data_IF_078648923467
#
_entry.id   IF_078648923467
#
_cell.length_a   1.000
_cell.length_b   1.000
_cell.length_c   1.000
_cell.angle_alpha   90.00
_cell.angle_beta   90.00
_cell.angle_gamma   90.00
#
_symmetry.space_group_name_H-M   'P 1'
#
loop_
_entity.id
_entity.type
_entity.pdbx_description
1 polymer ?
#
# COMPACT_ATOMS: atom_id res chain seq x y z
N UNK A 1 -17.09 44.14 -21.90
CA UNK A 1 -16.92 43.48 -20.77
C UNK A 1 -16.64 42.11 -20.33
N UNK A 2 -16.65 41.16 -21.37
CA UNK A 2 -16.61 39.68 -21.18
C UNK A 2 -15.05 39.38 -21.14
N UNK A 3 -13.67 39.97 -21.87
CA UNK A 3 -12.85 39.08 -22.03
C UNK A 3 -12.22 39.42 -20.66
N UNK A 4 -12.43 40.46 -19.66
CA UNK A 4 -11.84 40.70 -18.31
C UNK A 4 -11.89 39.55 -17.59
N UNK A 5 -13.05 38.98 -17.09
CA UNK A 5 -13.32 37.72 -16.12
C UNK A 5 -12.58 36.50 -16.99
N UNK A 6 -12.13 36.34 -17.77
CA UNK A 6 -11.35 35.36 -18.23
C UNK A 6 -9.65 35.26 -17.57
N UNK A 7 -9.72 36.54 -17.96
CA UNK A 7 -8.21 36.72 -17.75
C UNK A 7 -7.79 36.69 -15.99
N UNK A 8 -8.71 37.27 -15.29
CA UNK A 8 -9.02 36.58 -13.88
C UNK A 8 -9.04 35.44 -13.36
N UNK A 9 -9.68 34.89 -14.31
CA UNK A 9 -10.04 33.42 -13.84
C UNK A 9 -8.72 32.67 -13.75
N UNK A 10 -7.96 32.77 -14.83
CA UNK A 10 -6.61 31.85 -15.03
C UNK A 10 -5.41 32.72 -14.20
N UNK A 11 -5.53 33.99 -13.49
CA UNK A 11 -4.74 34.37 -12.64
C UNK A 11 -5.01 33.72 -11.54
N UNK A 12 -6.15 33.28 -11.11
CA UNK A 12 -6.43 32.92 -9.57
C UNK A 12 -6.12 31.28 -9.99
N UNK A 13 -6.14 30.69 -11.09
CA UNK A 13 -5.93 29.28 -11.05
C UNK A 13 -4.51 29.26 -10.93
N UNK A 14 -3.62 30.27 -11.35
CA UNK A 14 -1.91 30.24 -11.44
C UNK A 14 -1.79 30.73 -9.98
N UNK A 15 -2.05 31.61 -9.01
CA UNK A 15 -1.55 31.49 -7.70
C UNK A 15 -2.62 30.71 -6.75
N UNK A 16 -3.68 30.15 -6.90
CA UNK A 16 -4.04 29.00 -6.47
C UNK A 16 -2.80 27.63 -6.54
N UNK A 17 -3.75 27.41 -7.78
CA UNK A 17 -2.57 25.81 -8.00
C UNK A 17 -1.19 25.87 -7.56
N UNK A 18 -0.55 27.24 -8.08
CA UNK A 18 0.63 27.25 -7.83
C UNK A 18 1.01 27.10 -6.48
N UNK A 19 0.24 28.02 -5.54
CA UNK A 19 0.68 27.69 -4.10
C UNK A 19 1.10 26.59 -3.27
N UNK A 20 0.25 25.67 -4.02
CA UNK A 20 -0.46 24.23 -3.45
C UNK A 20 0.69 23.14 -3.44
N UNK A 21 1.17 23.42 -5.18
CA UNK A 21 1.94 22.58 -5.70
C UNK A 21 3.66 23.19 -4.91
N UNK A 22 3.70 23.43 -4.49
CA UNK A 22 5.15 24.30 -3.48
C UNK A 22 5.36 23.75 -2.42
N UNK A 23 3.88 23.71 -1.86
CA UNK A 23 4.24 23.38 -0.37
C UNK A 23 4.11 21.95 -0.29
N UNK A 24 3.91 20.93 -0.92
CA UNK A 24 3.59 19.83 -0.76
C UNK A 24 5.28 19.03 -1.56
N UNK A 25 6.03 19.44 -2.11
CA UNK A 25 7.18 19.36 -2.46
C UNK A 25 8.36 19.74 -1.28
N UNK A 26 7.79 20.59 -0.38
CA UNK A 26 8.83 20.88 0.74
C UNK A 26 8.85 20.03 1.75
N UNK A 27 7.94 19.30 2.19
CA UNK A 27 7.96 18.60 3.79
C UNK A 27 8.30 17.14 2.91
N UNK A 28 9.47 16.85 2.20
CA UNK A 28 9.32 15.81 2.04
C UNK A 28 11.03 15.51 2.20
N UNK A 29 11.89 16.13 3.06
CA UNK A 29 12.81 16.22 3.27
C UNK A 29 13.45 16.31 4.67
N UNK A 30 13.23 15.36 5.54
CA UNK A 30 13.73 15.28 6.83
C UNK A 30 13.57 14.07 6.65
N UNK A 31 14.29 12.86 6.47
CA UNK A 31 14.65 11.64 6.99
C UNK A 31 16.48 12.04 7.22
N UNK A 32 16.27 11.85 8.70
CA UNK A 32 18.03 12.23 9.27
C UNK A 32 18.17 10.61 9.31
N UNK A 33 19.16 10.24 8.63
CA UNK A 33 19.74 8.93 8.93
C UNK A 33 20.90 9.44 9.98
N UNK A 34 20.97 8.43 10.89
CA UNK A 34 21.80 8.62 12.53
C UNK A 34 23.18 8.00 11.50
N UNK A 35 24.51 8.78 11.90
CA UNK A 35 25.68 8.74 11.69
C UNK A 35 25.74 7.11 11.65
N UNK A 36 26.86 6.33 11.39
CA UNK A 36 27.63 5.57 11.31
C UNK A 36 29.19 6.19 11.86
N UNK A 37 29.17 6.72 13.24
CA UNK A 37 30.52 6.95 13.51
C UNK A 37 31.82 6.41 14.84
N UNK A 38 32.63 5.32 14.65
CA UNK A 38 33.79 5.09 15.63
C UNK A 38 33.90 3.54 16.08
N UNK A 39 34.50 3.05 16.10
CA UNK A 39 35.82 2.84 15.75
C UNK A 39 36.47 2.54 17.30
N UNK A 40 37.42 1.48 16.86
CA UNK A 40 38.40 1.08 17.93
C UNK A 40 37.86 0.00 18.77
N UNK A 41 39.31 -0.92 19.01
CA UNK A 41 38.52 -1.85 20.10
C UNK A 41 39.27 -1.79 21.61
N UNK A 42 38.98 -2.37 22.14
CA UNK A 42 40.30 -3.66 22.23
C UNK A 42 39.94 -5.27 22.37
N UNK A 43 40.75 -5.90 22.01
CA UNK A 43 41.14 -7.71 22.17
C UNK A 43 41.10 -7.59 24.13
N UNK A 44 40.31 -8.29 24.23
CA UNK A 44 41.02 -8.98 25.66
C UNK A 44 40.41 -10.41 25.69
N UNK A 45 41.26 -11.23 26.83
CA UNK A 45 41.03 -12.93 26.33
C UNK A 45 40.46 -13.55 27.62
N UNK A 46 39.93 -13.95 27.34
CA UNK A 46 39.95 -15.30 28.76
C UNK A 46 39.25 -15.22 29.67
N UNK A 47 38.60 -16.35 29.98
CA UNK A 47 38.52 -17.27 31.32
C UNK A 47 36.98 -17.57 32.05
N UNK A 48 36.97 -18.75 31.84
CA UNK A 48 36.07 -20.01 32.53
C UNK A 48 35.18 -19.60 33.39
N UNK A 49 34.02 -19.91 33.42
CA UNK A 49 33.53 -20.81 34.80
C UNK A 49 31.89 -20.61 35.04
N UNK A 50 31.72 -21.58 35.01
CA UNK A 50 30.40 -22.17 36.15
C UNK A 50 29.32 -21.34 36.50
N UNK A 51 27.92 -22.07 36.12
CA UNK A 51 26.61 -22.21 36.81
C UNK A 51 26.11 -21.09 37.60
N UNK A 52 24.79 -21.23 37.24
CA UNK A 52 23.42 -21.73 37.99
C UNK A 52 22.37 -21.52 37.06
N UNK A 53 20.76 -22.24 38.09
CA UNK A 53 19.80 -22.25 37.45
C UNK A 53 19.14 -21.20 36.89
N UNK A 54 18.06 -21.66 36.19
CA UNK A 54 17.24 -20.95 35.21
C UNK A 54 15.99 -20.38 35.91
N UNK A 55 15.57 -19.34 34.91
CA UNK A 55 14.47 -18.77 34.68
C UNK A 55 14.05 -17.62 33.41
N UNK A 56 13.39 -18.17 32.72
CA UNK A 56 12.78 -17.51 31.29
C UNK A 56 13.76 -17.16 30.23
N UNK A 57 13.96 -18.39 29.14
CA UNK A 57 14.08 -17.88 27.97
C UNK A 57 12.64 -16.11 27.34
N UNK A 58 13.13 -15.63 27.77
CA UNK A 58 12.76 -14.47 27.08
C UNK A 58 13.25 -14.83 25.69
N UNK A 59 12.44 -15.88 24.72
CA UNK A 59 11.84 -15.73 23.60
C UNK A 59 11.96 -14.39 23.09
N UNK A 60 13.07 -14.02 22.21
CA UNK A 60 12.68 -13.05 21.22
C UNK A 60 11.43 -12.58 20.52
N UNK A 61 10.32 -12.12 21.25
CA UNK A 61 9.06 -11.88 20.31
C UNK A 61 9.42 -11.40 19.00
N UNK A 62 8.95 -12.16 17.97
CA UNK A 62 9.75 -12.21 16.68
C UNK A 62 8.73 -10.76 16.42
N UNK A 63 9.30 -10.15 15.73
CA UNK A 63 8.78 -8.77 15.16
C UNK A 63 7.96 -9.46 14.09
N UNK A 64 6.56 -9.08 14.43
CA UNK A 64 5.77 -9.54 13.68
C UNK A 64 5.81 -8.93 12.23
N UNK A 65 5.93 -8.75 10.79
CA UNK A 65 5.89 -7.93 10.01
C UNK A 65 4.61 -7.68 10.14
N UNK A 66 4.36 -6.33 10.43
CA UNK A 66 3.08 -5.71 10.47
C UNK A 66 2.47 -5.49 8.65
N UNK A 67 3.09 -5.64 7.74
CA UNK A 67 3.43 -4.77 6.48
C UNK A 67 3.44 -6.32 5.54
N UNK A 68 2.45 -6.18 4.43
CA UNK A 68 2.71 -7.21 3.10
C UNK A 68 2.81 -6.27 2.19
N UNK A 69 3.31 -6.10 1.00
CA UNK A 69 3.47 -5.59 -0.68
C UNK A 69 3.15 -6.47 -1.51
N UNK A 70 1.92 -6.06 -2.41
CA UNK A 70 1.40 -7.12 -3.13
C UNK A 70 1.73 -6.39 -4.47
N UNK A 71 2.29 -6.68 -5.85
CA UNK A 71 2.30 -6.15 -6.99
C UNK A 71 1.13 -6.49 -7.72
N UNK A 72 0.76 -5.82 -8.04
CA UNK A 72 -0.97 -5.58 -8.93
C UNK A 72 -0.33 -5.80 -10.48
N UNK A 73 -0.82 -6.66 -11.40
CA UNK A 73 -0.10 -6.87 -12.74
C UNK A 73 -1.49 -6.61 -13.60
N UNK A 74 -1.30 -5.70 -14.55
CA UNK A 74 -2.60 -5.98 -15.87
C UNK A 74 -3.25 -7.24 -15.74
N UNK A 75 -4.03 -7.32 -15.80
CA UNK A 75 -5.06 -8.32 -16.22
C UNK A 75 -5.61 -8.64 -17.93
N UNK A 76 -5.52 -7.40 -18.64
CA UNK A 76 -6.01 -7.31 -19.70
C UNK A 76 -5.05 -5.75 -20.55
N UNK A 77 -4.73 -6.36 -21.57
CA UNK A 77 -3.50 -5.41 -22.16
C UNK A 77 -4.72 -3.88 -23.11
N UNK A 78 -5.76 -3.83 -23.09
CA UNK A 78 -7.17 -2.71 -22.92
C UNK A 78 -6.46 -1.53 -22.44
N UNK A 79 -6.63 -1.72 -21.03
CA UNK A 79 -5.91 -0.85 -19.97
C UNK A 79 -4.55 -1.48 -19.20
N UNK A 80 -3.95 -1.84 -19.37
CA UNK A 80 -2.68 -2.54 -19.12
C UNK A 80 -2.04 -1.68 -17.72
N UNK A 81 -3.27 -2.21 -17.02
CA UNK A 81 -3.40 -0.89 -15.46
C UNK A 81 -2.57 -1.65 -14.81
N UNK A 82 -1.50 -1.30 -13.99
CA UNK A 82 -0.58 -1.98 -13.08
C UNK A 82 -0.55 -1.04 -11.66
N UNK A 83 0.27 -1.59 -10.16
CA UNK A 83 0.19 -1.00 -8.73
C UNK A 83 0.72 -1.94 -8.43
N UNK A 84 0.49 -1.20 -6.63
CA UNK A 84 0.59 -1.97 -5.66
C UNK A 84 -0.82 -1.64 -4.94
N UNK A 85 -0.42 -2.92 -4.33
CA UNK A 85 -1.17 -2.67 -2.67
C UNK A 85 -0.61 -2.91 -1.73
N UNK A 86 -0.45 -1.85 -0.55
CA UNK A 86 0.17 -2.48 0.50
C UNK A 86 -1.01 -2.70 1.82
N UNK A 87 -0.74 -3.74 2.49
CA UNK A 87 -1.72 -3.90 3.37
C UNK A 87 -1.04 -3.60 4.69
N UNK A 88 -1.42 -3.02 5.77
CA UNK A 88 -0.18 -2.37 6.97
C UNK A 88 -1.36 -3.24 8.12
N UNK A 89 -1.04 -3.99 9.07
CA UNK A 89 -1.80 -4.01 10.59
C UNK A 89 -1.45 -3.11 11.39
N UNK A 90 -2.59 -2.69 12.11
CA UNK A 90 -2.72 -1.77 13.22
C UNK A 90 -3.63 -1.87 14.03
N UNK A 91 -3.42 -2.63 15.45
CA UNK A 91 -4.79 -2.61 16.65
C UNK A 91 -5.69 -3.95 16.25
N UNK A 92 -5.02 -4.82 15.67
CA UNK A 92 -6.20 -6.05 15.44
C UNK A 92 -7.15 -5.11 13.79
N UNK A 93 -6.80 -4.57 13.31
CA UNK A 93 -7.17 -4.19 11.42
C UNK A 93 -6.29 -3.99 10.87
N UNK A 94 -6.42 -4.14 9.04
CA UNK A 94 -5.89 -3.82 8.08
C UNK A 94 -6.40 -2.82 7.22
N UNK A 95 -4.88 -2.02 7.36
CA UNK A 95 -5.13 -0.87 6.34
C UNK A 95 -4.50 -1.30 4.88
N UNK A 96 -5.82 -1.93 3.89
CA UNK A 96 -5.31 -1.62 2.65
C UNK A 96 -5.09 -0.38 1.80
N UNK A 97 -3.93 -0.34 1.05
CA UNK A 97 -4.15 1.21 0.36
C UNK A 97 -3.74 0.54 -1.14
N UNK A 98 -4.28 0.78 -2.07
CA UNK A 98 -4.04 0.79 -3.40
C UNK A 98 -3.44 1.86 -4.31
N UNK A 99 -2.81 1.62 -4.99
CA UNK A 99 -1.65 2.54 -5.49
C UNK A 99 -1.77 1.98 -7.30
N UNK A 100 -2.32 2.28 -8.02
CA UNK A 100 -2.30 1.95 -9.39
C UNK A 100 -2.01 3.21 -10.49
N UNK A 101 -1.42 2.84 -11.74
CA UNK A 101 -0.87 3.63 -12.56
C UNK A 101 -2.29 4.11 -13.36
N UNK A 102 -2.89 5.67 -13.24
CA UNK A 102 -3.70 5.95 -14.07
C UNK A 102 -3.70 5.57 -15.69
N UNK A 103 -4.47 5.56 -16.33
CA UNK A 103 -5.26 4.72 -17.41
C UNK A 103 -6.14 5.58 -18.14
N UNK A 104 -6.11 5.96 -19.57
CA UNK A 104 -6.96 6.66 -19.79
C UNK A 104 -8.21 6.11 -20.11
N UNK A 105 -9.45 5.52 -19.61
CA UNK A 105 -10.64 5.49 -20.03
C UNK A 105 -10.72 5.02 -18.91
N UNK A 106 -10.44 4.82 -17.73
CA UNK A 106 -10.58 4.82 -16.11
C UNK A 106 -11.10 5.52 -15.44
N UNK A 107 -11.92 6.56 -16.36
CA UNK A 107 -12.29 7.74 -15.45
C UNK A 107 -13.37 7.85 -14.74
N UNK A 108 -13.80 6.18 -14.28
CA UNK A 108 -15.05 6.09 -13.40
C UNK A 108 -14.75 5.74 -12.16
N UNK A 109 -15.02 5.14 -10.97
CA UNK A 109 -14.31 4.72 -9.41
C UNK A 109 -14.80 2.80 -9.90
N UNK A 110 -13.41 2.39 -9.87
CA UNK A 110 -13.13 0.75 -9.76
C UNK A 110 -13.63 0.36 -9.06
N UNK A 111 -14.57 -0.85 -9.00
CA UNK A 111 -14.55 -1.51 -7.82
C UNK A 111 -13.53 -2.75 -6.91
N UNK A 112 -12.78 -2.43 -6.25
CA UNK A 112 -11.88 -3.58 -5.50
C UNK A 112 -12.45 -4.61 -4.77
N UNK A 113 -11.79 -5.23 -4.45
CA UNK A 113 -12.26 -6.44 -3.63
C UNK A 113 -10.76 -7.36 -3.45
N UNK A 114 -11.07 -8.51 -2.27
CA UNK A 114 -9.95 -9.64 -2.21
C UNK A 114 -10.93 -11.04 -1.95
N UNK A 115 -10.23 -11.56 -3.13
CA UNK A 115 -11.23 -12.65 -3.19
C UNK A 115 -10.71 -14.29 -2.92
N UNK A 116 -11.29 -14.86 -2.73
CA UNK A 116 -10.35 -16.37 -2.75
C UNK A 116 -9.71 -16.85 -3.74
N UNK A 117 -8.77 -17.89 -4.02
CA UNK A 117 -8.05 -18.16 -5.17
C UNK A 117 -7.34 -17.60 -5.17
N UNK A 118 -6.66 -17.57 -6.86
CA UNK A 118 -5.26 -16.83 -7.72
C UNK A 118 -5.75 -16.14 -8.63
N UNK A 119 -4.66 -14.81 -8.83
CA UNK A 119 -5.17 -14.04 -10.11
C UNK A 119 -4.85 -14.89 -11.41
N UNK A 120 -5.54 -14.86 -12.86
CA UNK A 120 -6.82 -13.71 -13.02
C UNK A 120 -7.89 -14.12 -12.36
N UNK A 121 -7.89 -15.47 -12.17
CA UNK A 121 -9.33 -16.17 -12.16
C UNK A 121 -9.44 -16.28 -10.89
N UNK A 122 -9.60 -15.59 -10.40
CA UNK A 122 -10.15 -15.36 -8.49
C UNK A 122 -11.64 -16.17 -8.12
N UNK A 123 -12.08 -16.38 -7.32
CA UNK A 123 -13.17 -17.02 -6.83
C UNK A 123 -14.30 -16.02 -6.50
N UNK A 124 -14.66 -16.50 -5.12
CA UNK A 124 -16.01 -15.68 -4.48
C UNK A 124 -14.98 -14.47 -3.69
N UNK A 125 -16.09 -13.43 -3.89
CA UNK A 125 -15.29 -12.00 -2.98
C UNK A 125 -15.54 -12.70 -1.34
N UNK A 126 -14.02 -12.43 -0.91
CA UNK A 126 -13.88 -12.54 0.44
C UNK A 126 -13.98 -11.40 1.67
N UNK A 127 -13.60 -10.04 0.83
CA UNK A 127 -13.36 -8.64 1.36
C UNK A 127 -13.94 -7.71 0.28
N UNK A 128 -14.48 -6.64 0.56
CA UNK A 128 -15.08 -5.80 -0.07
C UNK A 128 -14.02 -4.37 0.36
N UNK A 129 -13.36 -4.16 -0.59
CA UNK A 129 -12.62 -2.70 -0.48
C UNK A 129 -13.36 -1.98 -0.81
N UNK A 130 -13.11 -0.15 -0.51
CA UNK A 130 -13.50 1.21 -1.27
C UNK A 130 -13.00 0.89 -2.52
N UNK A 131 -13.56 1.94 -3.84
CA UNK A 131 -13.76 2.10 -5.08
C UNK A 131 -11.97 2.79 -5.05
N UNK A 132 -11.47 2.16 -6.29
CA UNK A 132 -10.13 3.00 -6.66
C UNK A 132 -10.64 4.23 -7.34
N UNK A 133 -10.37 5.08 -6.87
CA UNK A 133 -10.68 6.36 -7.70
C UNK A 133 -9.25 7.47 -7.96
N UNK A 134 -9.30 7.49 -9.44
CA UNK A 134 -7.93 8.58 -9.61
C UNK A 134 -6.72 7.40 -9.25
N UNK A 135 -6.82 6.65 -9.47
CA UNK A 135 -5.57 5.23 -9.09
C UNK A 135 -5.76 5.26 -7.93
N UNK A 136 -6.31 5.80 -6.61
CA UNK A 136 -6.26 5.30 -5.43
C UNK A 136 -6.87 4.99 -4.79
N UNK A 137 -7.06 4.25 -3.73
CA UNK A 137 -8.32 3.41 -3.04
C UNK A 137 -7.21 3.45 -1.49
N UNK A 138 -8.12 3.35 -0.43
CA UNK A 138 -7.67 3.15 0.87
C UNK A 138 -9.11 2.23 1.55
N UNK A 139 -9.11 1.66 2.71
CA UNK A 139 -9.97 0.39 3.18
C UNK A 139 -9.39 0.05 4.69
N UNK A 140 -9.77 -0.08 5.53
CA UNK A 140 -9.98 -0.40 6.80
C UNK A 140 -10.22 -1.98 6.83
N UNK A 141 -9.98 -2.94 7.04
CA UNK A 141 -10.62 -4.20 7.71
C UNK A 141 -10.93 -4.71 8.79
N UNK A 142 -11.37 -5.35 9.68
CA UNK A 142 -11.73 -5.68 10.92
C UNK A 142 -11.28 -7.14 10.61
N UNK A 143 -9.64 -7.17 10.62
CA UNK A 143 -8.72 -8.27 10.67
C UNK A 143 -7.66 -7.98 10.68
N UNK A 144 -6.91 -9.20 11.04
CA UNK A 144 -4.99 -9.29 10.80
C UNK A 144 -4.78 -9.52 9.70
N UNK A 145 -3.38 -9.37 9.44
CA UNK A 145 -2.56 -10.38 8.12
C UNK A 145 -2.48 -11.54 8.62
N UNK A 146 -2.28 -11.76 9.72
CA UNK A 146 -2.05 -13.57 10.06
C UNK A 146 -3.58 -14.20 9.82
N UNK A 147 -4.69 -13.44 9.87
CA UNK A 147 -6.02 -14.41 9.41
C UNK A 147 -5.75 -14.07 7.66
N UNK A 148 -5.82 -13.15 7.40
CA UNK A 148 -5.44 -12.99 5.82
C UNK A 148 -4.53 -13.99 5.25
N UNK A 149 -3.34 -14.18 5.91
CA UNK A 149 -2.67 -15.37 5.47
C UNK A 149 -2.90 -17.20 5.54
N UNK A 150 -3.99 -17.28 6.55
CA UNK A 150 -4.71 -18.62 7.16
C UNK A 150 -5.40 -18.51 6.09
N UNK A 151 -6.11 -17.65 5.39
CA UNK A 151 -7.14 -17.92 4.24
C UNK A 151 -6.42 -18.19 2.72
N UNK A 152 -5.45 -17.69 2.56
CA UNK A 152 -4.53 -18.25 1.23
C UNK A 152 -4.79 -19.38 0.70
N UNK A 153 -4.93 -19.67 -0.54
CA UNK A 153 -4.65 -18.54 -1.86
C UNK A 153 -5.67 -17.84 -1.53
N UNK A 154 -5.33 -15.98 -1.81
CA UNK A 154 -6.07 -14.81 -2.01
C UNK A 154 -5.62 -13.96 -2.99
N UNK A 155 -6.34 -13.54 -3.80
CA UNK A 155 -6.28 -12.26 -4.71
C UNK A 155 -6.92 -11.04 -4.65
N UNK A 156 -5.70 -9.89 -4.70
CA UNK A 156 -6.46 -8.71 -5.01
C UNK A 156 -7.29 -8.52 -6.17
N UNK A 157 -8.28 -8.35 -6.93
CA UNK A 157 -8.91 -7.65 -7.85
C UNK A 157 -9.25 -6.28 -7.94
N UNK A 158 -9.24 -5.63 -9.23
CA UNK A 158 -9.93 -4.20 -9.59
C UNK A 158 -10.41 -4.55 -10.75
N UNK A 159 -11.84 -4.53 -10.89
CA UNK A 159 -12.86 -3.71 -11.80
C UNK A 159 -12.73 -2.61 -12.42
N UNK A 160 -13.20 -2.80 -13.92
CA UNK A 160 -13.61 -1.77 -14.72
C UNK A 160 -14.37 -0.66 -14.16
N UNK A 161 -15.64 -0.73 -13.89
CA UNK A 161 -16.58 0.30 -13.30
C UNK A 161 -17.52 -0.81 -13.02
N UNK A 162 -18.42 -0.31 -11.93
CA UNK A 162 -19.46 -0.69 -11.66
C UNK A 162 -20.59 -1.21 -12.84
N UNK A 163 -20.67 -0.52 -13.97
CA UNK A 163 -21.43 -0.90 -14.77
C UNK A 163 -20.87 -2.37 -15.78
N UNK A 164 -19.73 -1.70 -15.86
CA UNK A 164 -18.29 -3.25 -16.35
C UNK A 164 -18.15 -4.18 -15.37
N UNK A 165 -18.74 -4.70 -14.45
CA UNK A 165 -17.94 -5.24 -13.13
C UNK A 165 -17.70 -6.58 -14.11
N UNK A 166 -17.36 -7.46 -14.86
CA UNK A 166 -16.69 -8.59 -16.08
C UNK A 166 -15.42 -8.48 -15.99
N UNK A 167 -15.22 -7.10 -16.43
CA UNK A 167 -13.47 -6.85 -17.11
C UNK A 167 -12.64 -6.54 -15.64
N UNK A 168 -11.81 -7.17 -15.63
CA UNK A 168 -11.07 -7.08 -14.78
C UNK A 168 -9.83 -5.88 -15.18
N UNK A 169 -8.78 -5.00 -14.56
CA UNK A 169 -8.21 -4.01 -15.30
C UNK A 169 -7.14 -4.48 -14.36
N UNK A 170 -7.14 -4.86 -13.05
CA UNK A 170 -5.62 -5.28 -12.78
C UNK A 170 -5.63 -6.13 -11.21
N UNK A 171 -4.48 -7.47 -11.17
CA UNK A 171 -4.44 -8.33 -9.96
C UNK A 171 -3.52 -8.70 -9.19
N UNK A 172 -3.59 -9.31 -7.89
CA UNK A 172 -2.31 -9.72 -7.57
C UNK A 172 -2.13 -10.73 -6.53
N UNK A 173 -1.49 -11.23 -6.70
CA UNK A 173 -2.02 -12.67 -5.15
C UNK A 173 -1.59 -12.23 -3.61
N UNK A 174 -2.20 -12.98 -2.99
CA UNK A 174 -1.52 -12.87 -1.79
C UNK A 174 -1.39 -14.42 -1.12
N UNK A 175 0.13 -14.76 -1.17
CA UNK A 175 0.68 -15.53 -0.79
C UNK A 175 2.02 -15.68 -0.05
#
# INVERSE_FOLDING_TARGET
MRNRYLAYLILLVVLVGGGIYLASNYMSNQYIIPEVGQGGGPVNTGNTGIGNTGTGDLSPTSAQNNMMVITLSPVNTTYNQSGVAKLEENGGQVKVTLDLNQVSGLDLPQPAHIHEGSCPDVGNVTYNLNDVVNGRSETTLNTTLSNLSSQFPLGINVHQSAADINTYTACGDLK
#
